data_IF_110878383732
#
_entry.id   IF_110878383732
#
_cell.length_a   1.000
_cell.length_b   1.000
_cell.length_c   1.000
_cell.angle_alpha   90.00
_cell.angle_beta   90.00
_cell.angle_gamma   90.00
#
_symmetry.space_group_name_H-M   'P 1'
#
loop_
_entity.id
_entity.type
_entity.pdbx_description
1 polymer ?
#
# COMPACT_ATOMS: atom_id res chain seq x y z
N UNK A 1 25.38 10.36 12.81
CA UNK A 1 25.70 9.89 11.58
C UNK A 1 24.35 10.79 10.96
N UNK A 2 24.29 11.44 9.46
CA UNK A 2 22.96 12.02 8.84
C UNK A 2 22.24 10.50 8.08
N UNK A 3 21.32 10.82 7.59
CA UNK A 3 20.63 9.80 6.83
C UNK A 3 21.43 9.88 5.59
N UNK A 4 21.05 8.53 4.94
CA UNK A 4 22.32 8.29 3.42
C UNK A 4 21.58 8.47 2.35
N UNK A 5 21.55 9.81 1.91
CA UNK A 5 20.41 10.33 0.80
C UNK A 5 20.51 9.46 -0.16
N UNK A 6 21.24 8.83 -0.86
CA UNK A 6 21.55 7.82 -2.35
C UNK A 6 20.97 6.73 -1.71
N UNK A 7 20.63 6.17 -0.95
CA UNK A 7 19.90 5.15 -0.35
C UNK A 7 18.48 5.74 -0.85
N UNK A 8 18.42 6.62 0.18
CA UNK A 8 16.54 7.13 -0.15
C UNK A 8 16.24 6.70 -1.17
N UNK A 9 16.92 8.06 -2.06
CA UNK A 9 16.61 7.98 -3.63
C UNK A 9 16.76 6.81 -4.38
N UNK A 10 17.58 5.76 -4.52
CA UNK A 10 17.42 5.09 -5.12
C UNK A 10 16.05 3.48 -4.65
N UNK A 11 15.67 4.22 -3.69
CA UNK A 11 14.49 3.21 -2.76
C UNK A 11 13.34 4.35 -3.41
N UNK A 12 13.59 5.55 -3.65
CA UNK A 12 12.42 5.82 -4.40
C UNK A 12 12.04 5.49 -5.56
N UNK A 13 13.44 5.65 -6.59
CA UNK A 13 13.77 5.50 -7.93
C UNK A 13 12.82 3.65 -8.26
N UNK A 14 13.29 3.15 -7.19
CA UNK A 14 12.72 1.73 -7.39
C UNK A 14 10.75 1.70 -7.06
N UNK A 15 10.71 2.29 -6.24
CA UNK A 15 9.07 2.08 -6.28
C UNK A 15 8.58 2.84 -7.02
N UNK A 16 9.18 4.36 -7.90
CA UNK A 16 8.54 5.10 -9.04
C UNK A 16 8.45 4.47 -10.13
N UNK A 17 9.72 3.43 -10.75
CA UNK A 17 9.60 2.44 -11.63
C UNK A 17 8.83 0.93 -12.24
N UNK A 18 8.27 0.96 -10.27
CA UNK A 18 7.70 -0.29 -10.16
C UNK A 18 6.24 -0.03 -9.96
N UNK A 19 5.98 1.21 -9.57
CA UNK A 19 3.89 1.74 -9.35
C UNK A 19 3.28 2.81 -10.45
N UNK A 20 4.56 3.67 -10.96
CA UNK A 20 4.36 4.56 -11.92
C UNK A 20 4.02 4.23 -13.28
N UNK A 21 3.11 4.02 -13.91
CA UNK A 21 2.65 3.38 -15.27
C UNK A 21 2.92 4.98 -15.82
N UNK A 22 1.96 5.74 -15.42
CA UNK A 22 2.23 7.32 -16.61
C UNK A 22 3.57 7.48 -16.83
N UNK A 23 4.22 7.85 -18.82
CA UNK A 23 5.68 7.90 -18.97
C UNK A 23 5.92 9.32 -18.07
N UNK A 24 5.10 10.58 -18.43
CA UNK A 24 5.25 11.82 -17.96
C UNK A 24 5.82 12.33 -16.87
N UNK A 25 4.53 11.56 -15.76
CA UNK A 25 4.77 11.37 -14.33
C UNK A 25 5.96 10.53 -14.53
N UNK A 26 6.29 9.47 -14.68
CA UNK A 26 7.44 8.61 -14.17
C UNK A 26 8.92 9.50 -14.36
N UNK A 27 8.95 9.93 -15.96
CA UNK A 27 9.73 11.45 -16.08
C UNK A 27 10.24 12.66 -15.52
N UNK A 28 9.22 13.00 -14.57
CA UNK A 28 8.90 14.20 -13.66
C UNK A 28 9.81 13.68 -12.48
N UNK A 29 9.35 12.33 -12.11
CA UNK A 29 9.89 12.07 -10.89
C UNK A 29 11.49 11.70 -11.18
N UNK A 30 11.88 11.05 -12.19
CA UNK A 30 13.17 10.63 -12.27
C UNK A 30 14.33 11.88 -12.42
N UNK A 31 13.16 12.86 -13.23
CA UNK A 31 14.08 14.38 -13.05
C UNK A 31 14.44 14.78 -11.96
N UNK A 32 13.46 14.77 -10.81
CA UNK A 32 13.48 15.49 -9.78
C UNK A 32 13.77 14.65 -8.53
N UNK A 33 14.14 13.16 -8.63
CA UNK A 33 15.42 12.38 -7.91
C UNK A 33 16.45 12.65 -8.08
N UNK A 34 16.98 13.52 -9.74
CA UNK A 34 18.38 13.59 -10.24
C UNK A 34 18.63 15.01 -9.31
N UNK A 35 17.68 15.95 -9.02
CA UNK A 35 17.68 17.22 -8.90
C UNK A 35 17.91 17.07 -6.95
N UNK A 36 16.96 16.54 -6.18
CA UNK A 36 17.29 16.06 -5.28
C UNK A 36 18.50 16.03 -4.58
N UNK A 37 19.90 15.35 -4.77
CA UNK A 37 20.67 14.94 -4.79
C UNK A 37 21.61 15.70 -4.13
N UNK A 38 21.14 17.28 -4.63
CA UNK A 38 22.12 18.48 -4.61
C UNK A 38 21.50 19.34 -4.13
N UNK A 39 20.15 19.14 -3.48
CA UNK A 39 19.10 20.38 -1.79
C UNK A 39 19.76 20.39 -0.80
N UNK A 40 19.81 21.49 -0.39
CA UNK A 40 19.73 21.67 1.21
C UNK A 40 19.01 20.58 1.88
N UNK A 41 19.56 19.92 3.15
CA UNK A 41 18.85 19.08 3.96
C UNK A 41 17.29 19.58 4.20
N UNK A 42 16.83 20.46 4.11
CA UNK A 42 15.66 20.87 4.21
C UNK A 42 14.89 20.63 2.95
N UNK A 43 15.34 20.98 2.34
CA UNK A 43 14.68 20.99 0.60
C UNK A 43 14.81 19.37 0.19
N UNK A 44 15.85 18.76 0.51
CA UNK A 44 15.78 17.43 0.29
C UNK A 44 14.67 16.80 1.04
N UNK A 45 14.46 16.83 2.29
CA UNK A 45 13.17 16.03 3.59
C UNK A 45 11.99 16.57 3.17
N UNK A 46 11.84 17.69 2.20
CA UNK A 46 9.90 18.04 1.81
C UNK A 46 10.34 17.52 0.19
N UNK A 47 11.28 17.69 -0.45
CA UNK A 47 11.30 16.73 -1.96
C UNK A 47 10.92 15.50 -1.76
N UNK A 48 11.66 14.40 -1.46
CA UNK A 48 11.52 12.87 -0.74
C UNK A 48 10.44 12.62 -0.25
N UNK A 49 9.22 13.44 0.78
CA UNK A 49 7.86 13.85 1.36
C UNK A 49 7.31 14.10 0.65
N UNK A 50 7.41 15.10 -0.81
CA UNK A 50 6.33 15.01 -1.72
C UNK A 50 6.47 13.75 -3.16
N UNK A 51 7.71 13.41 -3.14
CA UNK A 51 7.72 12.39 -3.81
C UNK A 51 7.25 11.03 -3.96
N UNK A 52 7.20 10.63 -2.39
CA UNK A 52 6.38 9.73 -1.74
C UNK A 52 5.11 9.73 -1.84
N UNK A 53 4.62 11.07 -1.98
CA UNK A 53 3.24 11.55 -2.31
C UNK A 53 2.99 10.90 -3.68
N UNK A 54 3.91 11.26 -4.49
CA UNK A 54 3.07 11.23 -5.70
C UNK A 54 3.31 9.87 -6.12
N UNK A 55 4.26 9.10 -6.12
CA UNK A 55 3.94 7.64 -6.38
C UNK A 55 3.08 6.84 -5.32
N UNK A 56 2.96 7.48 -4.09
CA UNK A 56 1.65 6.83 -3.39
C UNK A 56 0.08 6.57 -3.94
N UNK A 57 0.34 8.23 -4.68
CA UNK A 57 -0.76 8.70 -5.13
C UNK A 57 -1.48 7.67 -6.64
N UNK A 58 -0.27 7.42 -7.05
CA UNK A 58 -0.29 6.66 -8.60
C UNK A 58 -0.73 5.01 -7.55
N UNK A 59 -0.74 4.51 -6.93
CA UNK A 59 -0.71 3.30 -6.64
C UNK A 59 -2.60 2.87 -6.93
N UNK A 60 -3.18 2.18 -7.49
CA UNK A 60 -4.50 1.94 -8.02
C UNK A 60 -4.52 0.72 -8.14
N UNK A 61 -3.79 -0.99 -7.15
CA UNK A 61 -4.10 -1.51 -7.14
C UNK A 61 -3.33 -2.44 -5.46
N UNK A 62 -4.14 -3.37 -5.47
CA UNK A 62 -3.59 -4.20 -4.27
C UNK A 62 -1.75 -4.68 -4.21
N UNK A 63 -1.38 -4.85 -5.17
CA UNK A 63 -0.01 -5.60 -5.69
C UNK A 63 0.74 -3.84 -5.42
N UNK A 64 0.46 -2.49 -5.90
CA UNK A 64 1.41 -1.75 -5.85
C UNK A 64 1.39 -1.57 -4.11
N UNK A 65 0.13 -1.27 -3.59
CA UNK A 65 0.60 -1.20 -2.07
C UNK A 65 1.38 -2.09 -1.43
N UNK A 66 1.52 -3.55 -1.79
CA UNK A 66 2.21 -4.29 -1.22
C UNK A 66 4.37 -4.36 -1.79
N UNK A 67 3.95 -3.68 -3.01
CA UNK A 67 5.41 -2.86 -3.01
C UNK A 67 6.31 -1.72 -2.14
N UNK A 68 5.21 -1.19 -1.75
CA UNK A 68 5.59 0.13 -0.48
C UNK A 68 6.28 -0.30 0.58
N UNK A 69 7.51 -0.98 0.49
CA UNK A 69 8.18 -1.63 1.90
C UNK A 69 9.18 -1.58 1.95
N UNK A 70 9.90 -1.42 3.18
CA UNK A 70 11.47 -1.13 3.60
C UNK A 70 12.36 -1.92 3.16
N UNK A 71 13.25 -1.74 2.41
CA UNK A 71 14.35 -2.04 1.99
C UNK A 71 15.27 -2.86 3.50
N UNK A 72 15.49 -4.56 3.76
CA UNK A 72 15.84 -5.21 4.93
C UNK A 72 17.37 -5.00 4.90
N UNK A 73 18.06 -4.09 4.45
CA UNK A 73 19.69 -3.68 5.14
C UNK A 73 19.79 -2.23 5.32
N UNK A 74 18.52 -1.18 5.71
CA UNK A 74 19.09 -0.22 5.63
C UNK A 74 19.24 0.28 7.55
N UNK A 75 19.39 0.82 8.24
CA UNK A 75 19.72 1.26 9.70
C UNK A 75 19.88 2.51 9.63
N UNK A 76 20.22 2.60 10.99
CA UNK A 76 20.15 4.01 11.73
C UNK A 76 19.39 5.17 11.37
N UNK A 77 19.91 6.07 10.81
CA UNK A 77 18.78 7.47 10.73
C UNK A 77 18.43 7.54 9.26
N UNK A 78 19.15 6.66 8.63
CA UNK A 78 18.03 6.44 7.00
C UNK A 78 17.08 5.28 6.90
N UNK A 79 17.19 4.36 7.81
CA UNK A 79 15.95 3.61 8.44
C UNK A 79 14.79 4.72 8.81
N UNK A 80 15.04 5.79 9.95
CA UNK A 80 14.19 6.46 10.31
C UNK A 80 13.82 7.04 9.57
N UNK A 81 14.30 7.85 8.29
CA UNK A 81 13.78 8.78 7.15
C UNK A 81 12.68 7.30 5.90
N UNK A 82 13.45 6.25 5.58
CA UNK A 82 12.36 5.91 5.47
C UNK A 82 10.94 4.95 5.89
N UNK A 83 11.12 4.89 7.06
CA UNK A 83 10.18 4.78 7.92
C UNK A 83 8.71 5.74 7.90
N UNK A 84 9.39 6.89 8.36
CA UNK A 84 8.25 8.00 7.77
C UNK A 84 7.96 8.10 6.81
N UNK A 85 8.82 8.14 5.29
CA UNK A 85 8.37 7.89 4.48
C UNK A 85 7.08 6.82 3.63
N UNK A 86 7.23 5.60 4.12
CA UNK A 86 6.58 4.47 4.29
C UNK A 86 5.28 4.50 5.06
N UNK A 87 5.24 5.53 5.65
CA UNK A 87 4.38 5.12 6.69
C UNK A 87 3.21 6.47 6.06
N UNK A 88 3.74 7.74 5.26
CA UNK A 88 3.18 8.73 4.54
C UNK A 88 2.26 7.29 3.48
N UNK A 89 3.41 6.87 2.70
CA UNK A 89 3.15 6.03 1.45
C UNK A 89 2.09 4.83 1.46
N UNK A 90 2.48 4.32 2.73
CA UNK A 90 1.02 3.16 2.89
C UNK A 90 0.35 4.28 3.50
N UNK A 91 0.26 5.30 4.18
CA UNK A 91 -1.55 5.80 4.52
C UNK A 91 -2.07 6.69 3.26
N UNK A 92 -1.47 6.91 2.00
CA UNK A 92 -1.95 7.72 0.68
C UNK A 92 -2.34 6.43 -0.08
N UNK A 93 -1.69 5.75 -0.54
CA UNK A 93 -2.26 4.71 -0.92
C UNK A 93 -3.46 3.77 -0.53
N UNK A 94 -3.49 3.48 0.89
CA UNK A 94 -4.43 2.64 1.29
C UNK A 94 -5.62 2.86 1.52
N UNK A 95 -5.71 4.34 1.36
CA UNK A 95 -7.11 5.08 1.45
C UNK A 95 -7.54 5.35 -0.13
N UNK A 96 -6.73 5.28 -1.28
CA UNK A 96 -7.12 5.23 -2.64
C UNK A 96 -7.71 3.78 -2.68
N UNK A 97 -7.35 2.77 -2.89
CA UNK A 97 -7.53 1.52 -3.51
C UNK A 97 -8.75 0.79 -3.02
N UNK A 98 -9.22 0.77 -3.88
CA UNK A 98 -10.55 -0.38 -4.18
C UNK A 98 -10.16 -1.20 -3.05
N UNK A 99 -10.26 -1.98 -2.11
CA UNK A 99 -10.31 -2.98 -1.59
C UNK A 99 -11.43 -3.68 -1.55
N UNK A 100 -10.89 -5.01 -2.51
CA UNK A 100 -12.09 -6.07 -3.06
C UNK A 100 -12.98 -7.04 -1.72
N UNK A 101 -12.28 -6.61 -1.14
CA UNK A 101 -12.90 -7.67 0.60
C UNK A 101 -12.53 -6.85 1.53
N UNK A 102 -13.56 -7.26 2.81
CA UNK A 102 -13.74 -6.40 4.12
C UNK A 102 -12.12 -7.16 5.00
N UNK A 103 -11.89 -8.31 4.90
CA UNK A 103 -10.71 -8.77 5.41
C UNK A 103 -9.17 -8.24 5.21
N UNK A 104 -9.51 -7.86 3.64
CA UNK A 104 -8.34 -7.28 3.08
C UNK A 104 -7.85 -5.66 3.54
N UNK A 105 -9.17 -4.77 3.58
CA UNK A 105 -9.14 -3.91 4.15
C UNK A 105 -8.91 -3.94 5.31
N UNK A 106 -9.11 -4.45 6.18
CA UNK A 106 -8.67 -4.73 7.59
C UNK A 106 -7.04 -5.34 7.59
N UNK A 107 -6.82 -6.05 6.63
CA UNK A 107 -5.34 -5.98 6.19
C UNK A 107 -4.57 -4.82 6.10
N UNK A 108 -5.26 -3.98 5.51
CA UNK A 108 -4.10 -2.70 4.92
C UNK A 108 -4.58 -1.78 6.08
N UNK A 109 -5.32 -1.55 6.82
CA UNK A 109 -5.56 -0.64 7.98
C UNK A 109 -4.57 -1.33 8.95
N UNK A 110 -4.54 -2.47 9.05
CA UNK A 110 -3.29 -2.99 10.42
C UNK A 110 -1.83 -2.40 9.53
N UNK A 111 -1.57 -2.76 8.17
CA UNK A 111 -0.39 -2.56 7.86
C UNK A 111 -0.02 -1.23 8.16
N UNK A 112 -1.08 -0.78 7.35
CA UNK A 112 -1.04 1.11 7.77
C UNK A 112 -0.65 2.15 9.20
N UNK A 113 -1.36 1.32 10.21
CA UNK A 113 -0.97 1.47 11.85
C UNK A 113 0.44 0.94 12.38
N UNK A 114 0.70 -0.13 11.94
CA UNK A 114 1.88 -0.67 11.87
C UNK A 114 2.94 0.10 12.15
N UNK A 115 3.54 0.44 10.32
CA UNK A 115 3.66 1.47 9.69
C UNK A 115 3.78 2.92 10.47
N UNK A 116 2.78 3.02 10.28
CA UNK A 116 2.62 4.62 11.26
C UNK A 116 3.13 4.63 12.59
N UNK A 117 2.86 3.62 13.64
CA UNK A 117 3.67 3.44 14.52
C UNK A 117 5.44 3.68 14.80
N UNK A 118 5.94 2.88 13.87
CA UNK A 118 7.20 2.82 13.41
C UNK A 118 7.50 4.41 13.01
N UNK A 119 6.75 4.57 12.24
CA UNK A 119 6.99 6.25 11.59
C UNK A 119 7.31 7.42 12.60
N UNK A 120 5.91 7.30 13.42
CA UNK A 120 5.89 7.96 14.45
C UNK A 120 7.16 8.02 15.50
N UNK A 121 7.28 6.61 15.79
CA UNK A 121 8.62 6.07 17.07
C UNK A 121 9.81 6.43 15.97
N UNK A 122 10.31 7.04 14.80
CA UNK A 122 11.85 7.48 14.04
C UNK A 122 11.05 8.71 13.94
N UNK A 123 9.64 9.63 14.17
CA UNK A 123 10.03 11.13 14.18
C UNK A 123 10.34 11.32 15.81
N UNK A 124 9.75 10.97 16.99
CA UNK A 124 10.18 11.15 17.96
C UNK A 124 11.40 10.95 18.23
N UNK A 125 11.84 10.11 17.94
CA UNK A 125 13.73 9.94 17.87
C UNK A 125 14.22 11.94 17.86
N UNK A 126 13.74 12.35 16.74
CA UNK A 126 14.49 14.04 16.42
C UNK A 126 14.01 14.71 17.82
N UNK A 127 13.66 14.41 18.90
CA UNK A 127 13.34 15.61 19.77
C UNK A 127 12.34 16.30 19.55
N UNK A 128 12.67 17.55 20.38
CA UNK A 128 11.43 19.03 19.70
C UNK A 128 11.46 19.23 18.85
N UNK A 129 12.48 19.32 17.52
CA UNK A 129 12.76 19.60 16.18
C UNK A 129 11.21 18.81 15.45
N UNK A 130 11.19 17.85 15.92
CA UNK A 130 9.95 16.27 15.51
C UNK A 130 8.94 17.20 15.68
N UNK A 131 8.66 17.36 16.65
CA UNK A 131 6.91 17.61 17.25
C UNK A 131 5.95 18.25 15.63
N UNK A 132 6.11 18.91 15.06
CA UNK A 132 5.20 19.32 13.91
C UNK A 132 5.21 18.00 13.01
N UNK A 133 5.58 17.72 12.89
CA UNK A 133 6.45 16.29 11.95
C UNK A 133 5.40 15.35 12.37
N UNK A 134 5.63 15.38 13.33
CA UNK A 134 4.93 14.10 14.28
C UNK A 134 3.12 14.65 14.45
N UNK A 135 3.26 15.70 14.47
CA UNK A 135 1.80 15.78 14.40
C UNK A 135 1.27 16.17 13.21
N UNK A 136 1.81 16.33 11.97
CA UNK A 136 1.41 16.13 10.26
C UNK A 136 1.16 14.81 10.15
N UNK A 137 2.16 13.93 10.80
CA UNK A 137 1.98 12.45 10.53
C UNK A 137 1.30 11.76 11.15
N UNK A 138 0.55 12.15 12.06
CA UNK A 138 0.04 11.52 12.65
C UNK A 138 -1.46 11.64 12.14
N UNK A 139 -1.69 13.12 12.33
CA UNK A 139 -3.05 13.20 11.24
C UNK A 139 -3.16 12.46 10.41
N UNK A 140 -2.12 12.43 9.51
CA UNK A 140 -2.40 11.76 7.87
C UNK A 140 -2.59 10.51 8.46
N UNK A 141 -2.22 9.58 9.37
CA UNK A 141 -2.10 8.00 9.57
C UNK A 141 -3.41 7.96 10.36
N UNK A 142 -4.07 8.86 11.00
CA UNK A 142 -5.43 9.09 11.82
C UNK A 142 -6.29 8.95 10.56
N UNK A 143 -6.34 9.63 9.40
CA UNK A 143 -7.45 10.44 8.58
C UNK A 143 -7.52 8.74 7.88
N UNK A 144 -6.35 8.59 7.43
CA UNK A 144 -6.22 6.76 6.61
C UNK A 144 -6.68 5.92 7.25
N UNK A 145 -6.15 5.85 8.25
CA UNK A 145 -7.26 4.58 9.30
C UNK A 145 -8.69 4.79 9.21
N UNK A 146 -9.32 6.01 9.70
CA UNK A 146 -10.29 5.54 9.26
C UNK A 146 -11.20 5.69 8.29
N UNK A 147 -10.38 6.39 7.00
CA UNK A 147 -10.98 6.47 5.63
C UNK A 147 -10.97 4.57 5.05
N UNK A 148 -9.78 3.55 5.74
CA UNK A 148 -9.64 2.47 5.28
C UNK A 148 -11.20 1.81 6.21
N UNK A 149 -11.33 2.08 7.32
CA UNK A 149 -12.04 1.41 8.41
C UNK A 149 -13.28 1.41 7.57
N UNK A 150 -14.07 3.00 7.16
CA UNK A 150 -14.93 3.52 6.41
C UNK A 150 -15.21 2.26 4.85
N UNK A 151 -13.93 2.04 4.02
CA UNK A 151 -13.79 1.20 3.00
C UNK A 151 -14.33 -0.03 3.24
N UNK A 152 -13.65 -0.76 4.73
CA UNK A 152 -13.68 -1.99 5.59
C UNK A 152 -15.27 -2.14 5.77
N UNK A 153 -15.68 -1.39 6.07
CA UNK A 153 -17.59 -1.31 6.36
C UNK A 153 -18.70 -1.35 5.30
N UNK A 154 -18.03 -0.60 4.03
CA UNK A 154 -18.56 -0.86 3.16
C UNK A 154 -18.20 -2.24 1.86
N UNK A 155 -16.90 -2.56 1.89
CA UNK A 155 -16.77 -3.69 1.69
C UNK A 155 -17.23 -5.15 1.73
N UNK A 156 -17.33 -5.73 0.87
CA UNK A 156 -18.32 -7.03 0.65
C UNK A 156 -17.78 -8.46 1.98
N UNK A 157 -18.02 -9.00 2.71
CA UNK A 157 -17.83 -9.90 3.57
C UNK A 157 -17.32 -11.45 2.69
N UNK A 158 -16.89 -11.68 3.29
CA UNK A 158 -16.43 -13.17 2.82
C UNK A 158 -17.11 -14.41 3.69
N UNK A 159 -17.68 -15.28 2.53
CA UNK A 159 -19.03 -16.00 3.68
C UNK A 159 -17.89 -17.92 2.73
N UNK A 160 -18.29 -18.19 3.30
CA UNK A 160 -17.78 -20.25 3.00
C UNK A 160 -18.71 -20.81 2.39
N UNK A 161 -18.36 -21.31 0.93
CA UNK A 161 -19.40 -21.64 -0.14
C UNK A 161 -18.90 -22.98 -0.13
N UNK A 162 -20.14 -24.17 0.05
CA UNK A 162 -19.68 -25.51 -0.15
C UNK A 162 -20.51 -26.18 -1.34
N UNK A 163 -20.15 -26.53 -2.26
CA UNK A 163 -20.83 -27.12 -3.47
C UNK A 163 -21.01 -28.70 -3.41
N UNK A 164 -21.57 -29.85 -3.24
CA UNK A 164 -21.70 -30.90 -3.46
C UNK A 164 -20.42 -31.58 -4.48
N UNK A 165 -20.28 -31.04 -5.17
CA UNK A 165 -19.13 -31.16 -5.98
C UNK A 165 -17.72 -29.90 -6.92
N UNK A 166 -17.27 -30.58 -7.59
CA UNK A 166 -16.28 -29.85 -7.91
C UNK A 166 -16.35 -29.26 -8.86
N UNK A 167 -16.43 -27.73 -9.26
CA UNK A 167 -16.78 -26.94 -10.50
C UNK A 167 -16.25 -26.37 -11.08
N UNK A 168 -16.17 -25.72 -12.45
CA UNK A 168 -15.15 -24.94 -12.56
C UNK A 168 -15.49 -23.66 -12.13
N UNK A 169 -14.76 -22.43 -12.08
CA UNK A 169 -14.90 -21.09 -11.29
C UNK A 169 -15.43 -20.32 -12.20
N UNK A 170 -15.68 -20.42 -13.55
CA UNK A 170 -16.26 -19.80 -13.94
C UNK A 170 -18.19 -19.85 -14.17
N UNK A 171 -18.34 -21.20 -13.79
CA UNK A 171 -19.53 -21.54 -13.65
C UNK A 171 -20.02 -21.33 -12.13
N UNK A 172 -19.26 -21.53 -10.88
CA UNK A 172 -19.34 -21.03 -9.87
C UNK A 172 -19.57 -19.81 -9.72
N UNK A 173 -18.59 -18.65 -10.17
CA UNK A 173 -19.21 -17.41 -10.81
C UNK A 173 -20.24 -16.61 -11.26
N UNK A 174 -20.83 -17.39 -12.00
CA UNK A 174 -22.12 -17.63 -12.90
C UNK A 174 -23.29 -17.36 -11.47
N UNK A 175 -22.94 -19.09 -11.04
CA UNK A 175 -23.92 -19.25 -9.90
C UNK A 175 -24.00 -18.29 -8.49
N UNK A 176 -22.68 -17.88 -8.51
CA UNK A 176 -22.97 -16.95 -7.08
C UNK A 176 -23.31 -15.67 -7.42
N UNK A 177 -22.57 -14.93 -8.69
CA UNK A 177 -22.79 -13.44 -8.80
C UNK A 177 -23.81 -13.11 -10.42
N UNK A 178 -24.30 -14.17 -11.05
CA UNK A 178 -24.83 -13.79 -11.81
C UNK A 178 -23.87 -13.34 -13.43
N UNK A 179 -22.47 -13.70 -13.19
CA UNK A 179 -21.33 -13.18 -14.14
C UNK A 179 -20.03 -14.01 -14.05
N UNK A 180 -20.27 -14.71 -15.10
CA UNK A 180 -18.70 -15.61 -15.38
C UNK A 180 -17.60 -14.75 -15.53
N UNK A 181 -17.83 -13.56 -15.75
CA UNK A 181 -16.18 -12.61 -15.93
C UNK A 181 -15.51 -12.47 -14.29
N UNK A 182 -16.37 -12.75 -13.26
CA UNK A 182 -16.00 -12.85 -12.04
C UNK A 182 -14.93 -13.99 -11.00
N UNK A 183 -14.71 -15.07 -12.25
CA UNK A 183 -14.34 -16.09 -11.98
C UNK A 183 -13.04 -16.36 -11.77
N UNK A 184 -11.96 -14.91 -12.22
CA UNK A 184 -10.61 -14.84 -11.38
C UNK A 184 -10.80 -14.94 -9.84
N UNK A 185 -11.74 -13.28 -9.89
CA UNK A 185 -12.05 -13.48 -7.91
C UNK A 185 -12.45 -14.38 -7.40
N UNK A 186 -13.23 -15.13 -7.95
CA UNK A 186 -13.30 -16.33 -7.14
C UNK A 186 -12.29 -17.58 -6.94
N UNK A 187 -11.12 -17.75 -7.93
CA UNK A 187 -10.06 -18.65 -8.16
C UNK A 187 -8.92 -17.75 -6.35
N UNK A 188 -9.00 -16.69 -6.78
CA UNK A 188 -7.93 -15.81 -6.13
C UNK A 188 -9.07 -15.71 -4.33
N UNK A 189 -9.37 -15.63 -4.35
CA UNK A 189 -10.02 -15.85 -3.10
C UNK A 189 -10.38 -17.25 -2.21
N UNK A 190 -10.32 -18.00 -2.97
CA UNK A 190 -11.03 -19.67 -2.64
C UNK A 190 -8.72 -20.40 -2.74
N UNK A 191 -8.03 -18.94 -2.87
CA UNK A 191 -6.75 -19.59 -2.90
C UNK A 191 -6.67 -21.19 -3.90
N UNK A 192 -7.33 -21.37 -4.63
CA UNK A 192 -7.07 -22.82 -5.58
C UNK A 192 -6.37 -22.44 -6.61
N UNK A 193 -5.36 -23.79 -6.84
CA UNK A 193 -4.69 -23.38 -7.58
C UNK A 193 -4.74 -23.88 -9.39
N UNK A 194 -6.15 -24.04 -9.97
CA UNK A 194 -6.55 -24.59 -10.95
C UNK A 194 -8.09 -23.62 -10.88
N UNK A 195 -8.24 -23.23 -11.98
CA UNK A 195 -9.60 -22.56 -12.13
C UNK A 195 -10.76 -23.98 -12.77
N UNK A 196 -9.97 -24.83 -13.32
CA UNK A 196 -11.37 -25.79 -14.08
C UNK A 196 -11.52 -26.84 -12.41
N UNK A 197 -10.88 -27.01 -11.67
CA UNK A 197 -10.60 -27.96 -10.54
C UNK A 197 -11.13 -27.19 -9.14
N UNK A 198 -12.13 -26.23 -8.92
CA UNK A 198 -12.47 -25.44 -7.44
C UNK A 198 -12.43 -26.33 -6.78
N UNK A 199 -11.96 -26.70 -5.03
CA UNK A 199 -12.22 -27.34 -4.28
C UNK A 199 -13.67 -27.09 -3.76
N UNK A 200 -14.59 -28.27 -2.72
CA UNK A 200 -16.21 -28.05 -2.72
C UNK A 200 -16.41 -27.44 -1.60
N UNK A 201 -15.50 -26.82 -0.90
CA UNK A 201 -15.79 -26.30 0.01
C UNK A 201 -14.37 -24.79 -0.05
N UNK A 202 -15.06 -23.45 -0.20
CA UNK A 202 -14.01 -22.55 -0.55
C UNK A 202 -14.61 -20.68 -0.13
N UNK A 203 -14.07 -19.75 0.23
CA UNK A 203 -14.26 -19.20 0.53
C UNK A 203 -14.66 -18.15 -0.80
N UNK A 204 -15.56 -17.45 -0.77
CA UNK A 204 -15.58 -16.21 -1.73
C UNK A 204 -16.49 -14.56 -1.23
N UNK A 205 -16.59 -13.55 -2.00
CA UNK A 205 -17.49 -12.59 -1.74
C UNK A 205 -18.72 -13.02 -1.74
N UNK A 206 -19.12 -12.21 -0.38
CA UNK A 206 -21.17 -11.98 -0.45
C UNK A 206 -21.88 -11.55 -1.33
N UNK A 207 -22.79 -11.96 -2.54
CA UNK A 207 -22.88 -10.77 -3.30
C UNK A 207 -24.62 -9.95 -2.33
#
# INVERSE_FOLDING_TARGET
MAADRQIILNWISDLSASIVVDEEDLADITTRVVIAANLTAEAFAQEVLDLMRVIAENASEPGHFDQISLMPVVSGKTLSACSILQALGLAVAGGRIAWPSRPEARRVRSRVADAGDAGLAAVSSLGGDGADLYAWLSSVIAVSVRLISDIAASAAPIVKIKTGISLPSTVLAYQLYGDAKRAQGVVDIAGAATPLVMPTTFDALAS
#
